data_IF_220064560256
#
_entry.id   IF_220064560256
#
_cell.length_a   1.000
_cell.length_b   1.000
_cell.length_c   1.000
_cell.angle_alpha   90.00
_cell.angle_beta   90.00
_cell.angle_gamma   90.00
#
_symmetry.space_group_name_H-M   'P 1'
#
loop_
_entity.id
_entity.type
_entity.pdbx_description
1 polymer ?
#
# COMPACT_ATOMS: atom_id res chain seq x y z
N UNK A 1 18.26 30.85 -4.07
CA UNK A 1 19.31 29.40 -4.70
C UNK A 1 18.71 28.35 -4.04
N UNK A 2 17.71 28.82 -2.95
CA UNK A 2 17.66 27.35 -1.96
C UNK A 2 16.66 26.58 -2.23
N UNK A 3 15.48 26.81 -2.99
CA UNK A 3 14.26 26.56 -3.72
C UNK A 3 14.76 24.93 -4.41
N UNK A 4 15.46 25.67 -5.52
CA UNK A 4 15.73 24.72 -6.54
C UNK A 4 16.78 23.65 -5.93
N UNK A 5 17.54 23.59 -5.03
CA UNK A 5 18.20 22.64 -4.37
C UNK A 5 16.94 21.29 -3.17
N UNK A 6 16.18 21.94 -2.84
CA UNK A 6 15.08 21.80 -1.75
C UNK A 6 14.61 20.75 -3.32
N UNK A 7 14.03 21.40 -4.18
CA UNK A 7 13.26 20.50 -5.15
C UNK A 7 13.92 19.22 -5.42
N UNK A 8 14.85 19.49 -5.90
CA UNK A 8 15.96 18.27 -6.20
C UNK A 8 16.50 17.59 -5.63
N UNK A 9 16.26 17.75 -3.78
CA UNK A 9 16.66 16.99 -2.98
C UNK A 9 15.07 15.70 -3.00
N UNK A 10 13.73 16.68 -2.57
CA UNK A 10 12.99 15.87 -2.68
C UNK A 10 12.39 14.93 -3.65
N UNK A 11 13.16 15.32 -5.32
CA UNK A 11 12.83 14.34 -5.92
C UNK A 11 13.56 12.82 -6.50
N UNK A 12 14.80 13.20 -5.51
CA UNK A 12 16.12 11.93 -5.43
C UNK A 12 15.03 11.11 -4.48
N UNK A 13 15.41 11.65 -3.40
CA UNK A 13 14.52 11.14 -2.13
C UNK A 13 13.37 10.52 -2.16
N UNK A 14 12.27 11.10 -2.99
CA UNK A 14 10.69 10.61 -3.23
C UNK A 14 10.92 9.78 -4.65
N UNK A 15 11.55 9.82 -5.29
CA UNK A 15 11.81 9.26 -6.44
C UNK A 15 12.45 7.81 -6.38
N UNK A 16 12.65 7.48 -4.90
CA UNK A 16 13.23 6.35 -4.67
C UNK A 16 12.11 5.27 -4.27
N UNK A 17 12.04 3.99 -5.03
CA UNK A 17 11.40 2.79 -4.40
C UNK A 17 11.74 2.21 -2.55
N UNK A 18 12.99 2.30 -2.33
CA UNK A 18 13.58 1.91 -1.15
C UNK A 18 12.62 3.17 0.14
N UNK A 19 12.68 4.39 -0.58
CA UNK A 19 12.54 5.46 0.31
C UNK A 19 10.95 4.90 0.62
N UNK A 20 10.23 5.07 -0.56
CA UNK A 20 8.53 4.81 -0.61
C UNK A 20 8.59 3.84 0.54
N UNK A 21 9.13 2.24 0.33
CA UNK A 21 8.86 0.91 1.04
C UNK A 21 9.23 1.17 2.23
N UNK A 22 10.14 1.67 2.87
CA UNK A 22 10.83 2.29 3.94
C UNK A 22 9.81 3.32 4.77
N UNK A 23 9.03 4.44 4.04
CA UNK A 23 7.97 5.42 4.18
C UNK A 23 6.85 4.18 5.40
N UNK A 24 6.28 3.46 3.82
CA UNK A 24 4.82 2.52 4.26
C UNK A 24 5.21 1.53 4.68
N UNK A 25 6.26 0.83 5.03
CA UNK A 25 6.58 -0.29 5.64
C UNK A 25 6.44 0.85 7.84
N UNK A 26 7.26 1.81 8.14
CA UNK A 26 7.65 2.50 9.04
C UNK A 26 5.68 3.30 9.32
N UNK A 27 4.71 3.33 8.57
CA UNK A 27 3.74 4.01 8.32
C UNK A 27 2.55 2.57 9.35
N UNK A 28 2.62 1.60 8.63
CA UNK A 28 1.75 0.14 8.86
C UNK A 28 2.40 -0.13 10.39
N UNK A 29 3.54 -0.26 10.26
CA UNK A 29 4.28 0.13 11.91
C UNK A 29 3.56 0.55 13.06
N UNK A 30 4.03 2.05 12.76
CA UNK A 30 3.46 2.88 13.45
C UNK A 30 2.08 2.88 14.19
N UNK A 31 1.24 2.37 13.19
CA UNK A 31 -0.42 1.90 13.32
C UNK A 31 -0.22 0.33 14.00
N UNK A 32 0.66 0.04 14.60
CA UNK A 32 0.47 -1.55 15.01
C UNK A 32 0.30 -2.60 13.82
N UNK A 33 -0.08 -2.72 12.70
CA UNK A 33 -0.11 -3.16 12.20
C UNK A 33 0.45 -4.29 11.32
N UNK A 34 2.11 -4.16 11.47
CA UNK A 34 2.91 -4.89 11.25
C UNK A 34 4.02 -5.13 12.84
N UNK A 35 3.40 -5.14 13.95
CA UNK A 35 4.17 -5.32 15.29
C UNK A 35 4.61 -6.44 15.39
N UNK A 36 3.43 -7.83 15.81
CA UNK A 36 3.62 -8.88 15.91
C UNK A 36 2.43 -10.02 15.45
N UNK A 37 3.05 -10.81 14.60
CA UNK A 37 1.86 -12.00 14.16
C UNK A 37 0.89 -12.72 14.61
N UNK A 38 0.62 -12.56 16.30
CA UNK A 38 -0.72 -12.80 16.42
C UNK A 38 -1.72 -11.43 16.31
N UNK A 39 -0.78 -10.30 16.70
CA UNK A 39 -1.64 -9.25 16.45
C UNK A 39 -2.15 -8.69 15.45
N UNK A 40 -1.40 -8.89 13.86
CA UNK A 40 -1.57 -8.89 13.00
C UNK A 40 -2.91 -8.31 12.70
N UNK A 41 -3.28 -6.98 12.49
CA UNK A 41 -4.80 -6.19 11.77
C UNK A 41 -4.65 -7.07 10.15
N UNK A 42 -5.73 -7.44 9.65
CA UNK A 42 -6.11 -7.95 8.52
C UNK A 42 -5.08 -7.57 7.43
N UNK A 43 -4.53 -8.60 6.67
CA UNK A 43 -3.91 -7.88 5.32
C UNK A 43 -4.87 -7.10 4.19
N UNK A 44 -5.97 -7.29 4.44
CA UNK A 44 -6.79 -6.57 3.97
C UNK A 44 -6.55 -4.78 4.14
N UNK A 45 -6.72 -4.85 5.98
CA UNK A 45 -6.22 -3.34 6.25
C UNK A 45 -5.08 -2.60 5.90
N UNK A 46 -3.94 -3.39 6.04
CA UNK A 46 -2.81 -3.00 5.67
C UNK A 46 -2.75 -3.01 4.10
N UNK A 47 -3.67 -3.10 3.47
CA UNK A 47 -3.57 -2.71 1.66
C UNK A 47 -4.27 -1.95 1.32
N UNK A 48 -5.35 -1.66 2.10
CA UNK A 48 -6.06 -0.71 2.03
C UNK A 48 -5.58 0.71 2.58
N UNK A 49 -4.66 0.88 4.07
CA UNK A 49 -4.00 1.88 4.33
C UNK A 49 -2.55 2.23 3.07
N UNK A 50 -1.97 1.31 2.58
CA UNK A 50 -1.45 1.38 1.72
C UNK A 50 -1.60 2.22 0.77
N UNK A 51 -2.74 1.70 -0.04
CA UNK A 51 -2.95 2.04 -1.12
C UNK A 51 -3.60 3.86 -0.60
N UNK A 52 -4.28 4.26 0.34
CA UNK A 52 -4.82 5.56 0.61
C UNK A 52 -3.21 6.33 1.18
N UNK A 53 -2.66 6.14 1.43
CA UNK A 53 -1.05 6.61 1.61
C UNK A 53 -0.41 6.83 0.31
N UNK A 54 -0.54 5.94 -0.73
CA UNK A 54 -0.49 5.81 -2.09
C UNK A 54 -1.20 7.87 -2.83
N UNK A 55 -2.21 7.12 -2.26
CA UNK A 55 -3.07 8.10 -2.68
C UNK A 55 -2.66 9.52 -2.77
N UNK A 56 -2.60 10.11 -1.02
CA UNK A 56 -2.12 11.07 -0.43
C UNK A 56 -0.97 11.86 -0.98
N UNK A 57 -0.01 10.90 -1.37
CA UNK A 57 1.39 10.97 -1.93
C UNK A 57 1.35 11.35 -3.64
N UNK A 58 0.47 10.96 -4.26
CA UNK A 58 0.60 10.84 -5.47
C UNK A 58 -0.10 12.32 -5.87
N UNK A 59 -0.80 13.21 -5.32
CA UNK A 59 -1.51 14.56 -5.34
C UNK A 59 -0.10 15.52 -4.30
N UNK A 60 1.06 15.35 -4.65
CA UNK A 60 2.14 15.93 -4.12
C UNK A 60 2.89 16.70 -5.49
N UNK A 61 2.37 18.19 -5.50
CA UNK A 61 3.22 18.54 -7.12
C UNK A 61 4.62 17.98 -7.73
N UNK A 62 5.39 17.84 -6.10
CA UNK A 62 6.61 17.45 -6.06
C UNK A 62 7.18 15.64 -7.00
N UNK A 63 6.03 14.91 -6.67
CA UNK A 63 6.17 13.79 -6.89
C UNK A 63 5.13 13.51 -7.82
N UNK A 64 6.11 12.74 -9.51
CA UNK A 64 5.51 12.19 -10.76
C UNK A 64 4.27 11.49 -9.85
N UNK A 65 2.87 11.76 -10.40
CA UNK A 65 1.60 10.54 -9.52
C UNK A 65 2.28 9.04 -10.52
N UNK A 66 2.29 9.18 -11.61
CA UNK A 66 2.55 7.77 -12.13
C UNK A 66 3.75 6.98 -11.26
N UNK A 67 4.86 7.53 -10.81
CA UNK A 67 5.75 7.00 -10.47
C UNK A 67 5.22 6.42 -8.70
N UNK A 68 4.59 7.38 -8.22
CA UNK A 68 4.00 7.00 -6.87
C UNK A 68 3.16 5.35 -6.55
N UNK A 69 1.90 5.51 -8.04
CA UNK A 69 1.14 4.37 -8.32
C UNK A 69 1.94 3.25 -8.39
N UNK A 70 3.01 3.67 -9.30
CA UNK A 70 3.84 2.39 -9.62
C UNK A 70 4.64 1.82 -8.38
N UNK A 71 4.89 2.40 -7.61
CA UNK A 71 5.89 2.24 -6.08
C UNK A 71 4.73 2.00 -5.48
N UNK A 72 3.33 1.96 -5.45
CA UNK A 72 2.33 1.30 -4.50
C UNK A 72 2.28 -0.26 -5.52
N UNK A 73 1.95 -0.34 -6.29
CA UNK A 73 1.48 -1.05 -7.21
C UNK A 73 2.57 -2.87 -6.80
N UNK A 74 3.68 -2.02 -6.81
CA UNK A 74 5.29 -2.96 -6.41
C UNK A 74 5.03 -3.47 -4.95
N UNK A 75 4.83 -2.28 -4.35
CA UNK A 75 4.81 -2.66 -2.55
C UNK A 75 3.88 -3.61 -2.74
N UNK A 76 2.62 -3.67 -2.74
CA UNK A 76 1.55 -4.85 -2.68
C UNK A 76 1.97 -5.88 -3.88
N UNK A 77 3.22 -6.00 -4.60
CA UNK A 77 3.33 -7.51 -4.87
C UNK A 77 4.70 -7.76 -4.20
N UNK A 78 5.54 -6.69 -3.54
CA UNK A 78 6.71 -7.44 -2.99
C UNK A 78 5.87 -7.99 -1.95
N UNK A 79 5.26 -7.33 -0.88
CA UNK A 79 4.67 -7.79 0.52
C UNK A 79 3.62 -8.85 0.56
N UNK A 80 2.28 -8.59 -0.51
CA UNK A 80 1.41 -9.07 -0.18
C UNK A 80 0.92 -10.38 -1.63
N UNK A 81 1.81 -10.54 -2.06
CA UNK A 81 1.29 -11.50 -3.27
C UNK A 81 1.34 -13.21 -2.67
N UNK A 82 2.33 -13.36 -1.53
CA UNK A 82 2.17 -14.68 -1.30
C UNK A 82 0.75 -14.69 -0.37
N UNK A 83 0.22 -14.27 0.35
CA UNK A 83 -1.45 -13.92 0.79
C UNK A 83 -2.58 -13.98 -0.05
N UNK A 84 -1.87 -13.13 -0.92
CA UNK A 84 -2.95 -12.91 -2.17
C UNK A 84 -3.14 -13.89 -3.15
N UNK A 85 -2.16 -14.73 -3.09
CA UNK A 85 -2.14 -16.13 -3.84
C UNK A 85 -2.70 -17.40 -2.98
N UNK A 86 -2.93 -17.34 -1.82
CA UNK A 86 -3.48 -18.27 -0.60
C UNK A 86 -4.94 -17.66 -0.48
N UNK A 87 -5.43 -17.10 -0.95
CA UNK A 87 -6.52 -16.39 -0.98
C UNK A 87 -7.33 -16.49 -2.60
N UNK A 88 -6.59 -17.31 -3.37
CA UNK A 88 -6.86 -17.27 -4.88
C UNK A 88 -7.12 -16.43 -5.29
N UNK A 89 -6.10 -14.97 -5.20
CA UNK A 89 -5.58 -13.95 -5.91
C UNK A 89 -6.04 -13.02 -5.32
N UNK A 90 -5.98 -11.44 -5.71
CA UNK A 90 -6.14 -10.44 -5.45
C UNK A 90 -7.78 -9.94 -5.33
N UNK A 91 -8.77 -10.52 -6.43
CA UNK A 91 -10.10 -10.79 -6.52
C UNK A 91 -10.78 -10.86 -5.73
N UNK A 92 -10.26 -12.09 -5.33
CA UNK A 92 -10.72 -12.98 -4.24
C UNK A 92 -10.72 -12.60 -2.92
N UNK A 93 -9.10 -12.39 -2.40
CA UNK A 93 -8.46 -11.89 -0.97
C UNK A 93 -9.42 -10.30 -0.92
N UNK A 94 -9.61 -9.47 -1.58
CA UNK A 94 -10.68 -8.49 -1.42
C UNK A 94 -12.12 -8.23 -1.74
N UNK A 95 -12.48 -9.38 -2.47
CA UNK A 95 -14.01 -9.69 -1.57
C UNK A 95 -14.84 -9.03 -0.63
N UNK A 96 -15.85 -8.73 -0.74
CA UNK A 96 -16.08 -8.49 0.58
C UNK A 96 -17.16 -9.69 0.93
N UNK A 97 -17.60 -9.96 2.35
CA UNK A 97 -17.84 -11.81 2.92
C UNK A 97 -19.09 -11.47 2.65
N UNK A 98 -19.69 -10.39 2.43
CA UNK A 98 -21.58 -10.07 2.04
C UNK A 98 -21.68 -10.93 0.75
N UNK A 99 -20.81 -11.16 -0.35
CA UNK A 99 -21.28 -12.06 -1.21
C UNK A 99 -21.98 -13.63 -1.22
N UNK A 100 -22.18 -14.26 0.14
CA UNK A 100 -22.44 -15.15 0.41
C UNK A 100 -24.46 -14.90 0.73
N UNK A 101 -24.86 -14.77 -0.29
CA UNK A 101 -25.85 -14.71 -0.63
C UNK A 101 -26.84 -16.16 -0.90
N UNK A 102 -26.70 -16.60 0.70
CA UNK A 102 -27.26 -18.19 0.43
C UNK A 102 -28.48 -18.08 -0.36
N UNK A 103 -28.37 -18.81 -1.41
CA UNK A 103 -29.49 -19.24 -2.52
C UNK A 103 -30.34 -20.73 -1.89
N UNK A 104 -30.80 -20.63 -0.83
CA UNK A 104 -31.94 -20.83 -0.65
C UNK A 104 -33.45 -20.90 -1.13
N UNK A 105 -33.33 -21.89 -2.29
CA UNK A 105 -34.20 -21.76 -2.95
C UNK A 105 -34.71 -23.03 -2.37
N UNK A 106 -36.03 -22.89 -2.00
CA UNK A 106 -36.90 -24.09 -1.43
C UNK A 106 -37.64 -25.11 -2.16
#
# INVERSE_FOLDING_TARGET
MTVLKDASLFSELFGSYNFYERTISTFLWRLGLTSDPRDQESPKTQIALTCEATSRLSVVDSLPMNQMLGFGAKYLQDHFSTWARQQGGYTKALADDDDEVDDEVN
#
